data_IF_509607071424
#
_entry.id   IF_509607071424
#
_cell.length_a   1.000
_cell.length_b   1.000
_cell.length_c   1.000
_cell.angle_alpha   90.00
_cell.angle_beta   90.00
_cell.angle_gamma   90.00
#
_symmetry.space_group_name_H-M   'P 1'
#
loop_
_entity.id
_entity.type
_entity.pdbx_description
1 polymer ?
#
# COMPACT_ATOMS: atom_id res chain seq x y z
N UNK A 1 -42.72 -15.19 33.94
CA UNK A 1 -41.61 -16.37 32.67
C UNK A 1 -42.16 -15.20 31.66
N UNK A 2 -40.01 -14.94 31.74
CA UNK A 2 -39.33 -14.27 31.19
C UNK A 2 -38.47 -14.64 30.20
N UNK A 3 -39.13 -13.72 29.01
CA UNK A 3 -38.50 -13.55 27.20
C UNK A 3 -36.91 -12.49 27.10
N UNK A 4 -36.21 -12.60 28.50
CA UNK A 4 -35.48 -11.21 28.39
C UNK A 4 -34.18 -12.07 29.19
N UNK A 5 -33.61 -13.03 28.88
CA UNK A 5 -32.35 -13.73 29.32
C UNK A 5 -31.71 -14.56 28.99
N UNK A 6 -31.58 -14.53 27.46
CA UNK A 6 -30.36 -15.05 27.11
C UNK A 6 -29.93 -14.37 26.87
N UNK A 7 -28.39 -14.11 27.25
CA UNK A 7 -27.29 -13.60 26.86
C UNK A 7 -26.95 -14.08 25.31
N UNK A 8 -27.04 -13.42 24.48
CA UNK A 8 -26.60 -13.23 23.11
C UNK A 8 -25.51 -13.76 23.53
N UNK A 9 -24.87 -14.89 23.29
CA UNK A 9 -23.46 -15.36 23.59
C UNK A 9 -22.66 -15.10 21.62
N UNK A 10 -22.55 -13.56 22.04
CA UNK A 10 -21.26 -13.28 20.85
C UNK A 10 -19.87 -14.03 21.01
N UNK A 11 -20.13 -14.98 20.95
CA UNK A 11 -18.85 -16.14 20.67
C UNK A 11 -18.13 -15.79 20.03
N UNK A 12 -16.90 -14.76 20.65
CA UNK A 12 -15.48 -14.34 20.14
C UNK A 12 -14.98 -15.05 19.50
N UNK A 13 -14.89 -15.02 18.33
CA UNK A 13 -14.18 -15.41 17.36
C UNK A 13 -12.62 -15.23 18.13
N UNK A 14 -12.16 -16.41 19.10
CA UNK A 14 -10.50 -16.19 19.12
C UNK A 14 -9.71 -16.86 17.92
N UNK A 15 -9.67 -15.70 17.20
CA UNK A 15 -8.67 -15.86 15.81
C UNK A 15 -9.16 -14.60 15.05
N UNK A 16 -9.69 -13.20 15.38
CA UNK A 16 -9.97 -12.26 14.34
C UNK A 16 -7.90 -11.74 13.93
N UNK A 17 -7.84 -11.63 12.95
CA UNK A 17 -6.55 -11.12 11.99
C UNK A 17 -6.32 -10.44 12.54
N UNK A 18 -5.71 -9.92 13.71
CA UNK A 18 -5.49 -9.37 14.29
C UNK A 18 -3.63 -8.63 13.57
N UNK A 19 -4.12 -6.85 13.10
CA UNK A 19 -2.70 -6.39 12.41
C UNK A 19 -2.42 -4.96 13.58
N UNK A 20 -1.21 -4.68 13.85
CA UNK A 20 -0.61 -3.76 14.51
C UNK A 20 -1.53 -2.58 14.40
N UNK A 21 -1.93 -1.95 15.30
CA UNK A 21 -2.91 -1.03 15.63
C UNK A 21 -2.37 0.26 14.98
N UNK A 22 -0.88 0.49 14.53
CA UNK A 22 0.36 1.53 14.10
C UNK A 22 0.68 0.95 12.90
N UNK A 23 1.05 1.78 11.55
CA UNK A 23 2.21 1.32 10.43
C UNK A 23 3.58 1.75 11.36
N UNK A 24 4.26 0.70 10.68
CA UNK A 24 6.44 0.83 11.38
C UNK A 24 6.86 2.45 10.25
N UNK A 25 7.58 3.07 10.88
CA UNK A 25 7.89 4.29 10.47
C UNK A 25 8.38 4.07 9.23
N UNK A 26 8.48 5.05 8.14
CA UNK A 26 9.60 4.42 6.80
C UNK A 26 9.97 5.62 6.26
N UNK A 27 11.08 5.19 5.06
CA UNK A 27 11.42 6.69 4.52
C UNK A 27 11.31 6.05 2.62
N UNK A 28 10.30 6.72 1.75
CA UNK A 28 10.43 6.31 0.27
C UNK A 28 11.67 7.58 -0.36
N UNK A 29 12.66 7.07 -0.62
CA UNK A 29 13.92 7.75 -1.22
C UNK A 29 13.35 7.81 -3.10
N UNK A 30 12.93 8.85 -3.83
CA UNK A 30 12.75 9.15 -5.01
C UNK A 30 13.73 10.08 -5.71
N UNK A 31 14.73 9.72 -6.62
CA UNK A 31 15.27 10.52 -7.29
C UNK A 31 14.84 10.82 -8.86
N UNK A 32 15.45 11.51 -9.64
CA UNK A 32 15.31 12.25 -10.89
C UNK A 32 16.80 12.98 -11.22
N UNK A 33 17.64 12.87 -12.22
CA UNK A 33 18.77 13.13 -13.10
C UNK A 33 17.90 13.79 -14.58
N UNK A 34 17.91 15.16 -14.99
CA UNK A 34 17.09 15.55 -16.18
C UNK A 34 18.78 15.93 -16.79
N UNK A 35 18.81 15.58 -18.10
CA UNK A 35 19.47 16.96 -18.45
C UNK A 35 18.72 17.32 -20.04
N UNK A 36 18.71 18.71 -20.22
CA UNK A 36 18.79 19.98 -21.39
C UNK A 36 19.63 19.58 -22.01
N UNK A 37 19.46 20.30 -23.32
CA UNK A 37 20.23 20.38 -24.32
C UNK A 37 19.50 20.79 -25.27
N UNK A 38 19.19 22.33 -25.81
CA UNK A 38 18.81 22.22 -26.90
C UNK A 38 17.30 22.30 -26.61
N UNK A 39 16.58 21.84 -28.15
CA UNK A 39 15.21 21.39 -28.00
C UNK A 39 15.34 19.78 -27.87
N UNK A 40 16.02 19.16 -26.98
CA UNK A 40 15.94 17.80 -26.27
C UNK A 40 16.27 17.94 -24.82
N UNK A 41 15.32 17.30 -23.98
CA UNK A 41 15.53 16.78 -22.85
C UNK A 41 15.35 15.58 -22.67
N UNK A 42 16.80 14.91 -22.49
CA UNK A 42 16.77 13.43 -21.73
C UNK A 42 16.37 13.28 -19.82
N UNK A 43 15.80 12.63 -19.47
CA UNK A 43 15.54 12.17 -17.65
C UNK A 43 15.84 10.70 -17.16
N UNK A 44 16.21 10.55 -16.30
CA UNK A 44 16.36 9.22 -16.12
C UNK A 44 15.90 9.32 -14.26
N UNK A 45 15.43 8.35 -13.49
CA UNK A 45 14.80 8.49 -12.34
C UNK A 45 14.63 6.80 -11.47
N UNK A 46 14.08 7.18 -10.82
CA UNK A 46 13.20 5.90 -9.61
C UNK A 46 12.66 6.53 -8.42
N UNK A 47 11.98 5.30 -8.33
CA UNK A 47 10.87 5.64 -6.75
C UNK A 47 10.92 4.95 -6.34
N UNK A 48 11.03 4.81 -4.75
CA UNK A 48 11.11 3.92 -3.86
C UNK A 48 12.37 3.12 -4.27
N UNK A 49 13.35 4.14 -4.50
CA UNK A 49 15.00 3.37 -4.17
C UNK A 49 15.24 2.68 -2.71
N UNK A 50 14.77 3.00 -1.96
CA UNK A 50 14.88 1.70 -0.96
C UNK A 50 13.91 0.55 -0.70
N UNK A 51 13.32 0.55 -1.42
CA UNK A 51 12.70 -0.63 -1.68
C UNK A 51 11.61 -1.41 -0.61
N UNK A 52 11.06 -0.33 0.25
CA UNK A 52 9.91 -0.05 0.67
C UNK A 52 8.72 -0.99 0.58
N UNK A 53 7.84 -1.85 0.78
CA UNK A 53 6.75 -2.31 0.07
C UNK A 53 5.76 -2.84 1.68
N UNK A 54 4.30 -2.31 1.30
CA UNK A 54 3.93 -2.88 2.35
C UNK A 54 3.47 -4.91 2.07
N UNK A 55 3.68 -4.97 3.27
CA UNK A 55 3.62 -6.93 3.16
C UNK A 55 2.37 -7.02 3.20
N UNK A 56 1.24 -7.88 2.26
CA UNK A 56 0.12 -8.32 2.38
C UNK A 56 -0.96 -6.98 3.00
N UNK A 57 -1.43 -6.72 1.70
CA UNK A 57 -2.83 -4.60 1.91
C UNK A 57 -3.82 -5.79 2.41
N UNK A 58 -4.12 -6.56 1.68
CA UNK A 58 -5.61 -7.22 1.87
C UNK A 58 -5.41 -8.21 3.43
N UNK A 59 -6.70 -8.04 4.29
CA UNK A 59 -6.79 -8.62 5.32
C UNK A 59 -8.13 -10.10 4.92
N UNK A 60 -7.79 -10.64 5.43
CA UNK A 60 -8.52 -12.01 4.99
C UNK A 60 -8.79 -11.92 3.53
N UNK A 61 -7.81 -11.94 2.63
CA UNK A 61 -8.45 -11.88 0.65
C UNK A 61 -8.92 -13.31 0.29
N UNK A 62 -8.68 -14.24 1.11
CA UNK A 62 -9.51 -15.56 0.93
C UNK A 62 -10.93 -15.73 1.03
N UNK A 63 -11.26 -14.44 2.24
CA UNK A 63 -12.99 -14.53 2.06
C UNK A 63 -13.50 -12.99 2.19
N UNK A 64 -13.55 -13.09 0.86
CA UNK A 64 -13.65 -11.65 0.57
C UNK A 64 -15.16 -11.00 0.71
N UNK A 65 -16.33 -11.31 1.30
CA UNK A 65 -17.53 -11.20 1.81
C UNK A 65 -17.48 -11.86 3.41
N UNK A 66 -16.12 -11.47 4.25
CA UNK A 66 -16.33 -12.33 5.28
C UNK A 66 -16.34 -10.83 6.30
N UNK A 67 -16.80 -11.02 7.61
CA UNK A 67 -17.04 -9.63 8.34
C UNK A 67 -15.50 -9.52 8.61
N UNK A 68 -14.65 -9.82 8.53
CA UNK A 68 -12.77 -9.45 8.65
C UNK A 68 -12.12 -9.01 7.57
N UNK A 69 -12.83 -8.70 6.27
CA UNK A 69 -11.80 -9.01 4.78
C UNK A 69 -11.96 -7.04 5.16
N UNK A 70 -10.83 -6.72 4.88
CA UNK A 70 -10.72 -5.36 4.49
C UNK A 70 -9.53 -4.68 3.46
N UNK A 71 -9.86 -4.42 2.73
CA UNK A 71 -8.83 -4.10 1.55
C UNK A 71 -8.20 -2.49 1.74
N UNK A 72 -8.51 -1.44 2.74
CA UNK A 72 -8.65 -0.19 2.38
C UNK A 72 -7.37 0.34 3.33
N UNK A 73 -6.90 -0.62 4.43
CA UNK A 73 -5.61 -0.02 5.25
C UNK A 73 -4.76 -0.12 4.43
N UNK A 74 -4.02 0.88 3.44
CA UNK A 74 -2.85 0.91 2.70
C UNK A 74 -2.07 1.41 3.42
N UNK A 75 -0.75 1.66 3.97
CA UNK A 75 0.01 2.49 4.62
C UNK A 75 1.32 3.02 3.66
N UNK A 76 1.35 1.82 3.00
CA UNK A 76 2.91 1.99 2.16
C UNK A 76 2.72 1.38 0.39
N UNK A 77 3.87 1.41 -0.15
CA UNK A 77 3.67 1.36 -1.48
C UNK A 77 3.45 -0.45 -1.55
N UNK A 78 2.64 -0.44 -2.65
CA UNK A 78 2.48 -1.64 -3.23
C UNK A 78 3.39 -2.44 -3.84
N UNK A 79 3.87 -1.03 -4.72
CA UNK A 79 4.81 -2.07 -6.29
C UNK A 79 6.01 -1.54 -5.11
N UNK A 80 7.50 -2.29 -5.30
CA UNK A 80 8.40 -2.00 -5.29
C UNK A 80 9.33 -0.70 -6.22
N UNK A 81 10.46 -0.90 -5.93
CA UNK A 81 11.30 0.16 -6.87
C UNK A 81 11.02 0.10 -8.22
N UNK A 82 11.01 1.23 -8.79
CA UNK A 82 10.81 1.52 -10.02
C UNK A 82 11.95 2.61 -10.74
N UNK A 83 12.63 2.09 -11.55
CA UNK A 83 13.41 2.90 -12.36
C UNK A 83 12.68 3.20 -13.81
N UNK A 84 12.99 4.60 -14.40
CA UNK A 84 12.64 4.83 -15.52
C UNK A 84 13.37 5.68 -16.62
N UNK A 85 13.29 5.73 -17.35
CA UNK A 85 13.77 7.36 -18.11
C UNK A 85 12.91 7.49 -19.30
N UNK A 86 13.12 8.56 -20.36
CA UNK A 86 12.54 9.32 -20.75
C UNK A 86 13.35 10.20 -21.58
N UNK A 87 12.57 10.61 -22.68
CA UNK A 87 13.43 11.25 -23.47
C UNK A 87 12.00 12.76 -24.15
N UNK A 88 12.28 13.95 -24.37
CA UNK A 88 11.43 14.64 -24.95
C UNK A 88 12.02 15.60 -26.12
N UNK A 89 11.35 15.94 -27.00
CA UNK A 89 11.84 16.76 -27.69
C UNK A 89 10.70 17.96 -28.47
N UNK A 90 11.11 19.25 -27.97
CA UNK A 90 10.50 20.33 -28.72
C UNK A 90 10.28 21.16 -29.68
N UNK A 91 9.71 21.36 -30.51
CA UNK A 91 8.96 21.73 -31.78
C UNK A 91 9.17 22.92 -31.60
N UNK A 92 9.49 24.20 -31.93
CA UNK A 92 9.50 26.07 -32.22
C UNK A 92 9.46 26.02 -33.39
#
# INVERSE_FOLDING_TARGET
MDWLTAPARYRRASGGVQRDSRSPSYFLLNAQITKKYKDWEVYVGGENLGNFTQANPIIDPQNPYGEHFDSGIVYAPIQGRMFYAGFRFTVN
#
